data_IF_402307612963
#
_entry.id   IF_402307612963
#
_cell.length_a   1.000
_cell.length_b   1.000
_cell.length_c   1.000
_cell.angle_alpha   90.00
_cell.angle_beta   90.00
_cell.angle_gamma   90.00
#
_symmetry.space_group_name_H-M   'P 1'
#
loop_
_entity.id
_entity.type
_entity.pdbx_description
1 polymer ?
#
# COMPACT_ATOMS: atom_id res chain seq x y z
N UNK A 1 -1.41 -0.27 -0.97
CA UNK A 1 -0.75 -0.36 0.05
C UNK A 1 0.91 -0.28 -0.22
N UNK A 2 1.42 1.20 -0.34
CA UNK A 2 2.71 1.26 -0.16
C UNK A 2 3.30 1.94 1.24
N UNK A 3 4.65 1.91 0.73
CA UNK A 3 5.90 2.49 1.88
C UNK A 3 6.97 2.82 1.54
N UNK A 4 7.45 4.12 2.25
CA UNK A 4 8.69 4.43 1.72
C UNK A 4 9.82 3.83 2.15
N UNK A 5 9.56 2.49 2.99
CA UNK A 5 10.90 1.66 3.46
C UNK A 5 9.95 0.42 3.43
N UNK A 6 10.98 -0.68 3.28
CA UNK A 6 10.14 -2.32 3.28
C UNK A 6 8.99 -1.91 4.34
N UNK A 7 10.50 -1.80 5.97
CA UNK A 7 9.89 -2.03 7.32
C UNK A 7 8.71 -1.17 7.93
N UNK A 8 7.54 -0.24 6.73
CA UNK A 8 7.73 0.89 7.54
C UNK A 8 5.88 0.16 7.71
N UNK A 9 5.49 -1.19 7.80
CA UNK A 9 4.38 -1.63 8.69
C UNK A 9 3.05 -1.94 7.78
N UNK A 10 3.43 -2.40 5.99
CA UNK A 10 2.52 -2.22 4.93
C UNK A 10 2.08 -3.59 5.48
N UNK A 11 2.51 -4.37 5.44
CA UNK A 11 1.61 -5.52 5.77
C UNK A 11 0.82 -5.78 7.06
N UNK A 12 1.24 -5.33 8.19
CA UNK A 12 0.33 -5.47 9.58
C UNK A 12 -0.67 -4.34 9.23
N UNK A 13 -0.56 -3.48 8.41
CA UNK A 13 -1.87 -2.58 7.97
C UNK A 13 -2.87 -3.49 6.35
N UNK A 14 -2.48 -4.44 5.66
CA UNK A 14 -2.32 -5.03 4.73
C UNK A 14 -3.57 -5.76 5.32
N UNK A 15 -3.05 -6.58 5.97
CA UNK A 15 -3.90 -7.51 6.94
C UNK A 15 -4.86 -7.40 7.44
N UNK A 16 -4.79 -6.77 8.52
CA UNK A 16 -5.70 -5.95 9.40
C UNK A 16 -6.87 -5.49 8.85
N UNK A 17 -6.53 -4.23 7.94
CA UNK A 17 -7.61 -4.36 6.94
C UNK A 17 -8.64 -5.39 6.36
N UNK A 18 -7.54 -6.35 5.44
CA UNK A 18 -8.36 -7.04 4.93
C UNK A 18 -9.23 -7.84 5.91
N UNK A 19 -8.66 -8.70 6.95
CA UNK A 19 -9.52 -9.29 8.25
C UNK A 19 -10.54 -8.45 8.70
N UNK A 20 -10.56 -7.32 8.79
CA UNK A 20 -11.33 -6.55 9.15
C UNK A 20 -12.47 -6.26 7.84
N UNK A 21 -12.42 -6.09 7.07
CA UNK A 21 -13.54 -5.86 5.94
C UNK A 21 -13.90 -7.16 5.65
N UNK A 22 -13.32 -8.09 5.66
CA UNK A 22 -13.78 -9.93 5.71
C UNK A 22 -14.53 -9.92 6.97
N UNK A 23 -14.42 -9.88 8.66
CA UNK A 23 -15.21 -9.97 9.78
C UNK A 23 -16.36 -8.99 8.89
N UNK A 24 -16.40 -8.08 8.20
CA UNK A 24 -17.63 -7.09 8.07
C UNK A 24 -18.58 -7.92 6.77
N UNK A 25 -18.07 -9.21 6.18
CA UNK A 25 -18.59 -9.74 5.36
C UNK A 25 -18.48 -9.44 3.71
N UNK A 26 -17.53 -8.34 3.40
CA UNK A 26 -16.89 -7.83 2.38
C UNK A 26 -16.16 -9.48 1.60
N UNK A 27 -16.18 -9.13 0.39
CA UNK A 27 -15.32 -10.41 -0.34
C UNK A 27 -14.23 -9.40 -1.00
N UNK A 28 -13.11 -10.06 0.16
CA UNK A 28 -11.66 -9.30 -0.19
C UNK A 28 -10.25 -10.52 -0.41
N UNK A 29 -9.70 -9.62 -1.21
CA UNK A 29 -8.83 -10.35 -2.23
C UNK A 29 -7.50 -9.06 -1.89
N UNK A 30 -6.23 -10.53 -1.33
CA UNK A 30 -4.95 -9.99 -1.48
C UNK A 30 -4.40 -10.02 -2.37
N UNK A 31 -3.50 -8.80 -2.83
CA UNK A 31 -2.36 -9.06 -3.69
C UNK A 31 -0.77 -8.64 -3.29
N UNK A 32 0.12 -9.08 -3.58
CA UNK A 32 1.37 -8.73 -3.18
C UNK A 32 2.18 -8.49 -4.86
N UNK A 33 2.89 -7.33 -4.87
CA UNK A 33 3.40 -7.04 -5.52
C UNK A 33 4.51 -7.31 -5.77
N UNK A 34 5.54 -7.88 -6.93
CA UNK A 34 6.79 -8.68 -7.10
C UNK A 34 7.17 -10.25 -6.60
N UNK A 35 8.35 -10.64 -5.99
CA UNK A 35 9.19 -11.52 -5.97
C UNK A 35 9.34 -11.74 -4.57
N UNK A 36 7.78 -12.05 -4.18
CA UNK A 36 7.47 -12.18 -2.35
C UNK A 36 6.95 -13.65 -2.31
N UNK A 37 7.28 -14.56 -0.73
CA UNK A 37 6.81 -15.71 -0.87
C UNK A 37 6.53 -15.67 0.55
N UNK A 38 7.07 -14.58 1.35
CA UNK A 38 6.27 -14.65 3.25
C UNK A 38 5.26 -14.02 2.74
N UNK A 39 5.21 -12.34 2.51
CA UNK A 39 3.76 -11.62 3.01
C UNK A 39 2.32 -12.06 1.85
N UNK A 40 2.41 -12.87 1.13
CA UNK A 40 1.50 -13.88 0.03
C UNK A 40 0.73 -14.76 1.21
N UNK A 41 1.79 -15.42 2.21
CA UNK A 41 0.90 -16.23 2.77
C UNK A 41 -0.21 -15.42 4.40
N UNK A 42 0.62 -14.52 4.61
CA UNK A 42 -0.23 -13.48 5.96
C UNK A 42 -1.48 -12.89 4.85
N UNK A 43 -1.10 -12.40 3.71
CA UNK A 43 -2.58 -11.93 3.23
C UNK A 43 -3.70 -12.87 2.81
N UNK A 44 -2.98 -14.06 2.24
CA UNK A 44 -4.09 -15.22 2.14
C UNK A 44 -4.66 -15.72 3.45
N UNK A 45 -4.22 -15.68 4.24
CA UNK A 45 -4.51 -16.12 5.72
C UNK A 45 -5.80 -14.79 6.40
N UNK A 46 -5.21 -13.49 5.94
CA UNK A 46 -6.09 -12.32 5.86
C UNK A 46 -7.28 -12.43 5.22
N UNK A 47 -7.28 -12.82 4.21
CA UNK A 47 -7.88 -12.33 3.19
C UNK A 47 -9.11 -14.09 3.13
N UNK A 48 -8.67 -14.74 3.97
CA UNK A 48 -9.65 -16.14 3.70
C UNK A 48 -9.15 -16.90 1.81
N UNK A 49 -8.43 -16.57 1.00
CA UNK A 49 -8.22 -16.90 0.07
C UNK A 49 -7.03 -16.56 0.03
N UNK A 50 -6.10 -17.41 -1.52
CA UNK A 50 -4.77 -17.74 -1.53
C UNK A 50 -4.29 -16.02 -2.43
N UNK A 51 -3.85 -15.36 -1.76
CA UNK A 51 -2.98 -13.65 -2.09
C UNK A 51 -2.70 -14.24 -3.68
N UNK A 52 -2.84 -13.12 -4.83
CA UNK A 52 -2.30 -13.19 -5.71
C UNK A 52 -1.30 -12.27 -5.89
N UNK A 53 -0.05 -13.00 -6.88
CA UNK A 53 1.27 -12.32 -7.14
C UNK A 53 1.16 -11.32 -8.31
N UNK A 54 1.40 -10.49 -8.09
CA UNK A 54 1.54 -9.27 -9.23
C UNK A 54 2.99 -8.69 -9.18
N UNK A 55 3.43 -9.71 -9.68
CA UNK A 55 5.10 -9.14 -10.06
C UNK A 55 5.01 -8.91 -11.88
N UNK A 56 5.53 -7.78 -11.96
CA UNK A 56 6.30 -6.95 -13.02
C UNK A 56 7.17 -7.39 -13.54
N UNK A 57 7.72 -8.09 -13.42
CA UNK A 57 9.00 -9.09 -13.70
C UNK A 57 8.51 -9.88 -14.56
N UNK A 58 8.19 -10.73 -14.23
CA UNK A 58 7.42 -12.19 -14.22
C UNK A 58 6.35 -11.98 -15.61
N UNK A 59 5.52 -11.01 -15.59
CA UNK A 59 4.15 -10.54 -16.15
C UNK A 59 3.85 -9.19 -16.77
N UNK A 60 4.29 -8.97 -17.69
CA UNK A 60 3.97 -7.74 -18.67
C UNK A 60 3.01 -7.26 -18.57
N UNK A 61 2.46 -5.98 -18.42
CA UNK A 61 1.21 -5.34 -18.21
C UNK A 61 0.02 -5.10 -18.88
N UNK A 62 -0.42 -5.85 -19.81
CA UNK A 62 -1.16 -6.52 -20.05
C UNK A 62 -1.57 -7.96 -19.61
N UNK A 63 -0.63 -8.63 -18.92
CA UNK A 63 -0.50 -10.01 -18.40
C UNK A 63 -1.30 -9.89 -16.87
N UNK A 64 -0.46 -8.59 -16.22
CA UNK A 64 -0.52 -8.28 -15.02
C UNK A 64 -2.05 -7.59 -14.49
N UNK A 65 -2.47 -6.98 -15.68
CA UNK A 65 -3.97 -6.30 -15.52
C UNK A 65 -4.96 -7.66 -15.71
N UNK A 66 -4.90 -8.89 -16.46
CA UNK A 66 -5.81 -9.32 -16.10
C UNK A 66 -5.68 -10.46 -15.23
N UNK A 67 -4.57 -10.98 -14.85
CA UNK A 67 -3.91 -11.20 -13.78
C UNK A 67 -4.76 -10.95 -12.15
N UNK A 68 -4.77 -9.39 -12.17
CA UNK A 68 -5.79 -8.53 -10.92
C UNK A 68 -6.89 -9.10 -11.51
N UNK A 69 -7.44 -8.44 -12.34
CA UNK A 69 -8.82 -8.64 -12.73
C UNK A 69 -9.52 -10.02 -13.21
N UNK A 70 -9.06 -11.21 -12.79
CA UNK A 70 -8.99 -12.46 -12.79
C UNK A 70 -9.65 -12.72 -11.44
N UNK A 71 -8.75 -12.34 -10.46
CA UNK A 71 -8.99 -12.36 -8.99
C UNK A 71 -9.81 -11.33 -8.30
N UNK A 72 -10.11 -10.51 -9.01
CA UNK A 72 -10.64 -9.11 -7.79
C UNK A 72 -11.95 -9.77 -7.81
N UNK A 73 -12.54 -9.48 -6.58
CA UNK A 73 -14.18 -10.17 -6.66
C UNK A 73 -14.47 -9.23 -7.05
N UNK A 74 -15.44 -9.90 -7.68
CA UNK A 74 -16.97 -8.94 -8.66
C UNK A 74 -18.24 -8.29 -7.97
N UNK A 75 -18.43 -7.16 -8.04
CA UNK A 75 -20.12 -6.93 -7.83
C UNK A 75 -19.83 -5.47 -6.51
N UNK A 76 -20.63 -5.18 -6.03
CA UNK A 76 -20.77 -3.79 -4.86
C UNK A 76 -20.12 -4.10 -4.18
N UNK A 77 -19.74 -5.44 -3.45
CA UNK A 77 -19.59 -6.20 -1.91
C UNK A 77 -17.35 -6.04 -2.12
N UNK A 78 -17.24 -6.18 -3.27
CA UNK A 78 -15.92 -6.40 -3.75
C UNK A 78 -14.53 -5.59 -3.02
N UNK A 79 -13.65 -6.39 -2.17
CA UNK A 79 -12.62 -4.97 -2.08
C UNK A 79 -10.84 -6.16 -2.51
N UNK A 80 -10.46 -5.38 -3.49
CA UNK A 80 -9.23 -5.84 -3.60
C UNK A 80 -8.05 -4.93 -2.77
N UNK A 81 -6.74 -5.26 -2.03
CA UNK A 81 -6.13 -5.00 -1.09
C UNK A 81 -4.68 -5.32 -1.91
N UNK A 82 -3.89 -4.34 -2.61
CA UNK A 82 -2.57 -4.69 -3.51
C UNK A 82 -1.33 -3.96 -2.42
N UNK A 83 -0.70 -5.28 -2.31
CA UNK A 83 0.50 -4.36 -1.28
C UNK A 83 1.62 -4.43 -2.29
N UNK A 84 2.09 -3.09 -1.90
CA UNK A 84 3.97 -3.18 -2.48
C UNK A 84 5.11 -4.43 -2.07
N UNK A 85 5.95 -3.97 -2.81
CA UNK A 85 7.22 -4.41 -1.87
C UNK A 85 8.54 -3.76 -1.67
N UNK A 86 9.42 -3.72 -0.66
CA UNK A 86 9.64 -2.83 -0.70
C UNK A 86 9.23 -1.37 -0.09
N UNK A 87 10.25 0.11 -0.61
CA UNK A 87 9.92 0.63 -0.53
C UNK A 87 9.03 1.54 -2.03
N UNK A 88 8.03 2.04 -2.39
CA UNK A 88 7.26 2.76 -3.32
C UNK A 88 7.63 2.54 -4.58
N UNK A 89 8.78 3.11 -4.97
CA UNK A 89 9.73 2.91 -5.77
C UNK A 89 11.09 2.50 -5.80
N UNK A 90 11.53 1.35 -5.22
CA UNK A 90 12.94 1.20 -4.80
C UNK A 90 13.19 0.07 -6.19
N UNK A 91 12.47 -0.85 -6.71
CA UNK A 91 12.18 -1.86 -7.41
C UNK A 91 12.14 -0.93 -8.97
N UNK A 92 11.95 0.02 -9.43
CA UNK A 92 11.96 0.75 -10.50
C UNK A 92 13.28 0.48 -11.42
N UNK A 93 14.37 0.19 -10.62
CA UNK A 93 15.79 0.25 -11.53
C UNK A 93 15.79 -1.54 -11.77
N UNK A 94 14.90 -2.40 -11.41
CA UNK A 94 14.51 -3.36 -11.92
C UNK A 94 13.43 -3.66 -13.21
N UNK A 95 12.67 -2.88 -13.48
CA UNK A 95 12.57 -2.50 -14.65
C UNK A 95 11.09 -1.81 -14.18
N UNK A 96 10.43 -1.96 -12.94
CA UNK A 96 8.99 -1.82 -12.14
C UNK A 96 8.94 -1.46 -10.87
N UNK A 97 8.05 -0.47 -10.24
CA UNK A 97 7.84 0.02 -9.32
C UNK A 97 6.77 -0.45 -8.27
N UNK A 98 6.42 -0.47 -7.43
CA UNK A 98 5.59 -0.71 -7.03
C UNK A 98 4.28 0.54 -7.05
N UNK A 99 4.82 1.34 -7.04
CA UNK A 99 3.80 2.33 -7.91
C UNK A 99 3.29 2.21 -9.07
N UNK A 100 4.21 2.16 -10.41
CA UNK A 100 3.73 1.45 -11.61
C UNK A 100 3.12 0.61 -12.05
N UNK A 101 2.98 -0.36 -10.88
CA UNK A 101 1.89 -1.63 -10.35
C UNK A 101 0.59 -1.06 -10.63
N UNK A 102 0.52 0.24 -9.34
CA UNK A 102 -0.59 0.70 -9.04
C UNK A 102 -1.09 1.87 -10.55
N UNK A 103 -0.37 2.76 -11.15
CA UNK A 103 -0.56 3.31 -11.69
C UNK A 103 -0.91 2.23 -13.57
N UNK A 104 -0.75 1.44 -13.54
CA UNK A 104 -1.13 0.12 -14.48
C UNK A 104 -2.58 -0.67 -14.61
N UNK A 105 -2.38 -0.44 -13.03
CA UNK A 105 -4.01 -1.48 -12.54
C UNK A 105 -4.36 -0.22 -12.42
N UNK A 106 -4.58 1.40 -12.59
CA UNK A 106 -5.17 2.27 -12.22
C UNK A 106 -5.79 2.47 -10.47
N UNK A 107 -5.29 2.08 -9.66
CA UNK A 107 -5.30 1.61 -8.46
C UNK A 107 -5.15 3.39 -7.71
N UNK A 108 -6.32 3.47 -6.53
CA UNK A 108 -5.60 4.74 -5.23
C UNK A 108 -4.99 3.88 -4.49
N UNK A 109 -3.80 4.89 -4.17
CA UNK A 109 -2.74 4.37 -3.50
C UNK A 109 -2.58 5.24 -2.25
N UNK A 110 -2.01 4.84 -0.95
CA UNK A 110 -1.96 5.00 0.40
C UNK A 110 -0.75 4.88 0.99
N UNK A 111 0.12 5.57 0.98
CA UNK A 111 1.55 5.39 1.87
C UNK A 111 1.54 4.81 3.54
N UNK A 112 2.27 3.89 3.97
CA UNK A 112 2.76 4.01 5.32
C UNK A 112 3.99 4.36 5.40
N UNK A 113 3.86 5.32 6.59
CA UNK A 113 4.95 5.98 6.94
C UNK A 113 5.40 5.25 8.44
N UNK A 114 6.23 5.07 8.58
CA UNK A 114 6.95 4.81 10.00
C UNK A 114 7.22 6.12 10.88
N UNK A 115 6.61 5.93 12.23
CA UNK A 115 6.55 7.43 12.71
C UNK A 115 7.38 6.67 14.37
N UNK A 116 8.15 5.11 14.06
CA UNK A 116 8.94 4.84 15.20
C UNK A 116 10.59 5.92 15.79
N UNK A 117 10.48 6.27 14.96
CA UNK A 117 11.70 7.33 15.18
C UNK A 117 11.99 8.47 14.65
N UNK A 118 10.80 9.23 14.23
CA UNK A 118 10.50 10.50 14.07
C UNK A 118 9.03 11.01 14.24
N UNK A 119 8.79 12.46 14.06
CA UNK A 119 7.96 13.06 14.33
C UNK A 119 8.11 14.19 13.19
N UNK A 120 7.72 15.59 13.17
CA UNK A 120 8.19 16.75 12.35
C UNK A 120 8.89 15.82 10.93
N UNK A 121 9.46 15.55 11.20
CA UNK A 121 10.82 15.15 10.12
C UNK A 121 9.63 14.47 8.65
N UNK A 122 9.03 13.57 9.19
CA UNK A 122 8.20 12.91 8.36
C UNK A 122 7.30 13.66 6.82
N UNK A 123 7.32 15.33 7.72
CA UNK A 123 6.93 16.22 6.38
C UNK A 123 7.36 16.04 5.33
N UNK A 124 8.63 15.76 5.40
CA UNK A 124 10.21 15.61 4.62
C UNK A 124 9.59 14.68 3.27
N UNK A 125 9.39 14.00 4.09
CA UNK A 125 9.24 12.44 3.01
C UNK A 125 7.87 12.14 2.55
N UNK A 126 6.83 12.87 3.11
CA UNK A 126 4.93 13.35 2.29
C UNK A 126 5.24 14.46 1.33
N UNK A 127 5.72 15.35 1.77
CA UNK A 127 6.62 16.23 1.17
C UNK A 127 6.53 15.87 -0.49
N UNK A 128 7.76 14.87 -0.54
CA UNK A 128 8.87 14.68 -1.53
C UNK A 128 7.44 13.35 -2.08
N UNK A 129 6.81 12.51 -1.65
CA UNK A 129 5.75 11.51 -2.14
C UNK A 129 4.92 12.59 -2.82
N UNK A 130 4.44 13.39 -2.58
CA UNK A 130 3.15 14.29 -2.67
C UNK A 130 3.83 14.73 -4.19
N UNK A 131 5.21 15.11 -4.45
CA UNK A 131 5.45 15.89 -5.50
C UNK A 131 6.11 14.95 -6.56
N UNK A 132 6.30 13.56 -6.33
CA UNK A 132 6.72 12.59 -6.80
C UNK A 132 5.63 12.15 -7.38
N UNK A 133 4.70 11.57 -6.34
CA UNK A 133 3.45 10.10 -6.86
C UNK A 133 1.99 11.00 -7.25
N UNK A 134 1.60 12.31 -6.39
CA UNK A 134 0.63 12.90 -6.49
C UNK A 134 -0.41 13.32 -7.80
N UNK A 135 0.35 13.56 -8.73
CA UNK A 135 -0.23 13.11 -10.09
C UNK A 135 -0.51 11.90 -10.21
N UNK A 136 -0.45 10.55 -9.80
CA UNK A 136 -0.89 9.03 -9.76
C UNK A 136 -1.83 8.69 -9.17
N UNK A 137 -2.30 9.65 -8.37
CA UNK A 137 -3.75 8.74 -7.34
C UNK A 137 -3.09 8.87 -6.08
N UNK A 138 -1.89 9.10 -5.37
CA UNK A 138 -1.70 9.29 -4.08
C UNK A 138 -2.48 9.71 -3.46
N UNK A 139 -3.41 8.92 -2.49
CA UNK A 139 -4.99 9.49 -1.83
C UNK A 139 -4.68 9.86 -0.27
N UNK A 140 -3.58 9.65 0.28
CA UNK A 140 -2.97 9.83 1.90
C UNK A 140 -2.06 9.18 2.11
N UNK A 141 -2.00 9.13 3.64
CA UNK A 141 -1.09 8.57 4.07
C UNK A 141 -1.36 7.53 5.69
N UNK A 142 -0.65 6.53 5.70
CA UNK A 142 -1.32 5.63 7.10
C UNK A 142 0.33 6.16 7.65
N UNK A 143 0.01 5.99 9.51
CA UNK A 143 0.91 5.79 10.66
C UNK A 143 1.24 4.77 11.33
N UNK A 144 2.47 4.12 10.79
CA UNK A 144 2.80 3.13 11.66
C UNK A 144 3.41 3.52 12.77
N UNK A 145 3.41 3.18 14.22
CA UNK A 145 4.33 2.79 15.51
C UNK A 145 4.34 3.99 15.88
N UNK A 146 3.44 4.75 15.86
CA UNK A 146 2.94 6.14 16.63
C UNK A 146 3.18 5.73 18.13
N UNK A 147 4.17 6.65 18.66
CA UNK A 147 4.23 6.69 20.18
C UNK A 147 3.15 7.07 21.32
N UNK A 148 2.30 7.37 20.89
CA UNK A 148 0.83 7.73 21.58
C UNK A 148 0.04 9.12 21.27
N UNK A 149 -0.95 9.43 21.42
CA UNK A 149 -1.70 10.57 21.03
C UNK A 149 -0.83 11.38 20.81
N UNK A 150 -0.34 12.40 21.24
CA UNK A 150 0.57 13.95 21.54
C UNK A 150 1.26 13.49 19.89
N UNK A 151 2.50 12.44 20.08
CA UNK A 151 3.03 12.34 18.79
C UNK A 151 2.34 11.45 17.61
N UNK A 152 1.14 11.11 17.43
CA UNK A 152 0.18 11.27 16.33
C UNK A 152 -0.17 12.52 15.98
N UNK A 153 -0.84 13.39 16.87
CA UNK A 153 -0.58 14.54 16.19
C UNK A 153 -0.18 15.40 15.57
N UNK A 154 1.22 15.48 16.63
CA UNK A 154 2.46 16.13 16.14
C UNK A 154 2.57 15.78 14.33
N UNK A 155 2.72 14.41 14.18
CA UNK A 155 3.25 13.68 13.19
C UNK A 155 1.85 14.21 11.90
N UNK A 156 0.93 13.91 11.86
CA UNK A 156 -0.34 14.35 11.13
C UNK A 156 -0.54 15.40 10.97
N UNK A 157 -0.15 16.53 11.95
CA UNK A 157 -0.56 18.16 11.49
C UNK A 157 0.91 18.02 10.52
N UNK A 158 2.24 17.68 10.55
CA UNK A 158 3.13 17.68 10.02
C UNK A 158 3.42 17.49 8.90
N UNK A 159 2.80 16.11 8.43
CA UNK A 159 2.31 15.20 7.44
C UNK A 159 1.29 15.87 6.75
N UNK A 160 0.19 16.36 7.12
CA UNK A 160 -0.80 17.12 6.03
C UNK A 160 -0.65 18.22 5.97
N UNK A 161 0.22 19.03 6.31
CA UNK A 161 0.34 20.09 6.02
C UNK A 161 1.34 20.46 5.07
N UNK A 162 2.44 19.27 5.13
CA UNK A 162 3.61 19.20 3.64
C UNK A 162 3.20 18.99 2.76
N UNK A 163 2.11 17.98 2.91
CA UNK A 163 1.80 17.00 2.09
C UNK A 163 0.35 17.61 1.23
N UNK A 164 -0.31 18.41 2.24
CA UNK A 164 -1.95 19.01 1.72
C UNK A 164 -2.77 17.25 1.25
N UNK A 165 -2.00 16.19 1.31
CA UNK A 165 -3.06 15.15 1.66
C UNK A 165 -3.52 14.79 3.36
N UNK A 166 -4.54 14.09 3.31
CA UNK A 166 -4.98 13.24 4.79
C UNK A 166 -4.14 12.36 5.57
N UNK A 167 -3.96 12.07 6.23
CA UNK A 167 -3.93 11.19 7.20
C UNK A 167 -4.92 10.46 7.75
N UNK A 168 -4.84 8.93 7.01
CA UNK A 168 -6.33 7.89 7.06
C UNK A 168 -6.07 7.23 8.39
#
# INVERSE_FOLDING_TARGET
>A
MAGLTSSAGKTTFSAGLLSAYRSRGLKVQGFKCGPDFLDPQVLSAASGTPAGNLDPFLLPAPLLMESFLRRAPRGHRGLSLVEGVMGVLDTASWGTSSWEVAQTLRLPTVLVLDASASSESLAISAAGARQLLGRGGLKGFLLGRVGGAWHETAVRRAVEGASGLPVL
#
